data_IF_389466367321
#
_entry.id   IF_389466367321
#
_cell.length_a   1.000
_cell.length_b   1.000
_cell.length_c   1.000
_cell.angle_alpha   90.00
_cell.angle_beta   90.00
_cell.angle_gamma   90.00
#
_symmetry.space_group_name_H-M   'P 1'
#
loop_
_entity.id
_entity.type
_entity.pdbx_description
1 polymer ?
#
# COMPACT_ATOMS: atom_id res chain seq x y z
N UNK A 1 -5.00 -0.52 -12.31
CA UNK A 1 -4.64 0.90 -12.20
C UNK A 1 -3.50 0.86 -10.67
N UNK A 2 -2.56 1.69 -11.45
CA UNK A 2 -1.17 1.87 -9.77
C UNK A 2 -1.55 3.77 -9.59
N UNK A 3 -1.30 3.47 -8.31
CA UNK A 3 -1.04 5.01 -7.53
C UNK A 3 0.61 4.75 -7.97
N UNK A 4 0.77 6.28 -7.66
CA UNK A 4 1.85 6.93 -7.64
C UNK A 4 1.89 7.20 -5.92
N UNK A 5 2.93 6.34 -5.07
CA UNK A 5 2.75 7.20 -4.12
C UNK A 5 3.63 8.72 -3.31
N UNK A 6 4.70 8.99 -4.47
CA UNK A 6 4.79 10.49 -4.42
C UNK A 6 4.36 11.41 -5.07
N UNK A 7 3.51 11.04 -5.53
CA UNK A 7 2.13 12.38 -6.37
C UNK A 7 2.43 13.55 -5.54
N UNK A 8 2.70 13.06 -4.27
CA UNK A 8 2.48 14.75 -3.47
C UNK A 8 3.94 15.36 -2.82
N UNK A 9 4.93 14.56 -3.10
CA UNK A 9 5.69 14.88 -1.70
C UNK A 9 7.06 15.08 -3.03
N UNK A 10 7.22 14.34 -4.60
CA UNK A 10 8.27 14.02 -5.15
C UNK A 10 8.13 15.73 -5.55
N UNK A 11 9.56 15.85 -6.20
CA UNK A 11 10.26 17.50 -6.87
C UNK A 11 9.67 17.20 -8.18
N UNK A 12 9.26 16.38 -8.87
CA UNK A 12 9.40 16.11 -10.33
C UNK A 12 8.42 14.65 -10.94
N UNK A 13 8.14 14.35 -11.50
CA UNK A 13 7.66 13.38 -12.34
C UNK A 13 8.03 11.55 -12.43
N UNK A 14 10.10 12.33 -12.14
CA UNK A 14 10.88 11.22 -12.17
C UNK A 14 10.29 10.00 -11.60
N UNK A 15 10.37 9.02 -12.14
CA UNK A 15 10.20 7.72 -11.26
C UNK A 15 11.25 6.13 -11.84
N UNK A 16 12.40 7.24 -13.04
CA UNK A 16 13.27 6.08 -13.21
C UNK A 16 14.43 5.95 -12.08
N UNK A 17 15.41 5.02 -12.40
CA UNK A 17 16.03 4.36 -11.12
C UNK A 17 17.38 5.59 -10.39
N UNK A 18 17.01 7.06 -11.16
CA UNK A 18 17.64 7.82 -10.31
C UNK A 18 16.47 8.45 -9.25
N UNK A 19 15.57 7.52 -9.29
CA UNK A 19 14.78 8.62 -8.06
C UNK A 19 15.18 7.74 -6.96
N UNK A 20 15.39 8.81 -5.78
CA UNK A 20 15.72 8.13 -4.50
C UNK A 20 14.12 8.30 -3.50
N UNK A 21 13.45 6.71 -4.04
CA UNK A 21 12.41 6.11 -3.61
C UNK A 21 12.48 6.37 -1.73
N UNK A 22 13.70 6.13 -1.15
CA UNK A 22 14.01 5.76 0.19
C UNK A 22 13.62 7.43 0.75
N UNK A 23 14.29 8.27 0.33
CA UNK A 23 14.17 9.67 1.26
C UNK A 23 12.47 10.04 0.57
N UNK A 24 12.10 9.67 -0.16
CA UNK A 24 11.04 9.87 -0.31
C UNK A 24 9.58 9.37 -0.06
N UNK A 25 10.05 8.33 0.75
CA UNK A 25 9.10 6.98 1.37
C UNK A 25 8.48 8.08 3.08
N UNK A 26 10.13 8.46 3.48
CA UNK A 26 9.60 9.44 4.66
C UNK A 26 9.21 10.31 4.73
N UNK A 27 9.15 11.24 3.32
CA UNK A 27 7.86 12.31 3.47
C UNK A 27 6.59 12.18 3.54
N UNK A 28 6.41 10.75 2.92
CA UNK A 28 4.97 10.71 2.88
C UNK A 28 3.62 10.72 4.05
N UNK A 29 2.84 10.56 3.80
CA UNK A 29 1.78 10.61 5.10
C UNK A 29 0.91 9.68 4.76
N UNK A 30 0.78 8.63 5.96
CA UNK A 30 -0.07 7.34 6.23
C UNK A 30 -1.51 8.02 5.83
N UNK A 31 -2.29 9.20 6.39
CA UNK A 31 -3.63 9.72 5.98
C UNK A 31 -4.05 9.99 4.50
N UNK A 32 -2.69 10.58 3.81
CA UNK A 32 -2.75 11.05 2.65
C UNK A 32 -2.81 9.73 1.37
N UNK A 33 -1.33 8.79 2.02
CA UNK A 33 -1.45 7.91 1.27
C UNK A 33 -3.11 6.88 1.29
N UNK A 34 -3.90 6.69 2.25
CA UNK A 34 -4.81 6.35 2.54
C UNK A 34 -5.98 7.04 1.47
N UNK A 35 -5.93 8.42 1.36
CA UNK A 35 -7.11 9.03 1.13
C UNK A 35 -6.91 8.69 -0.35
N UNK A 36 -5.59 8.69 -1.24
CA UNK A 36 -5.11 8.57 -2.44
C UNK A 36 -5.58 6.81 -2.87
N UNK A 37 -5.67 6.04 -1.93
CA UNK A 37 -5.84 4.43 -1.81
C UNK A 37 -7.51 4.87 -2.06
N UNK A 38 -8.23 5.34 -1.28
CA UNK A 38 -9.58 5.19 -1.24
C UNK A 38 -10.10 5.92 -2.59
N UNK A 39 -9.96 7.17 -3.13
CA UNK A 39 -10.04 8.07 -4.01
C UNK A 39 -9.99 6.95 -5.42
N UNK A 40 -8.65 6.30 -5.84
CA UNK A 40 -8.17 5.42 -6.49
C UNK A 40 -9.39 3.83 -6.24
N UNK A 41 -9.63 3.05 -5.35
CA UNK A 41 -10.77 2.53 -5.21
C UNK A 41 -12.39 2.85 -5.28
N UNK A 42 -12.38 4.23 -5.13
CA UNK A 42 -13.73 4.26 -5.21
C UNK A 42 -13.99 4.65 -7.33
N UNK A 43 -13.01 5.61 -7.55
CA UNK A 43 -12.84 5.20 -9.53
C UNK A 43 -13.10 3.93 -9.88
N UNK A 44 -12.77 2.80 -9.50
CA UNK A 44 -12.34 1.69 -10.37
C UNK A 44 -13.71 1.07 -9.90
N UNK A 45 -14.94 1.40 -8.85
CA UNK A 45 -16.27 0.81 -8.61
C UNK A 45 -16.90 1.97 -9.48
N UNK A 46 -16.80 2.95 -9.77
CA UNK A 46 -17.76 4.08 -10.45
C UNK A 46 -17.85 3.62 -12.00
N UNK A 47 -18.95 3.91 -12.85
CA UNK A 47 -18.64 3.70 -13.87
C UNK A 47 -17.94 3.81 -14.87
N UNK A 48 -16.96 5.11 -14.91
CA UNK A 48 -15.75 5.30 -15.55
C UNK A 48 -14.64 4.60 -15.20
N UNK A 49 -14.49 4.22 -14.18
CA UNK A 49 -13.29 3.14 -13.69
C UNK A 49 -13.64 1.51 -14.39
N UNK A 50 -14.96 1.32 -14.46
CA UNK A 50 -15.40 0.14 -15.15
C UNK A 50 -16.34 -0.80 -14.34
N UNK A 51 -16.59 -0.33 -13.41
CA UNK A 51 -18.19 -0.34 -12.10
C UNK A 51 -17.40 -1.89 -11.62
N UNK A 52 -15.94 -2.34 -11.29
CA UNK A 52 -15.40 -3.72 -10.52
C UNK A 52 -16.04 -3.74 -9.47
N UNK A 53 -16.96 -5.27 -9.49
CA UNK A 53 -17.21 -5.76 -8.45
C UNK A 53 -16.21 -6.05 -7.29
N UNK A 54 -15.14 -6.51 -7.86
CA UNK A 54 -13.87 -6.89 -7.00
C UNK A 54 -12.94 -6.42 -7.65
N UNK A 55 -12.22 -5.63 -5.86
CA UNK A 55 -11.06 -5.01 -5.90
C UNK A 55 -10.12 -5.49 -5.10
N UNK A 56 -8.44 -5.81 -5.94
CA UNK A 56 -7.83 -6.56 -5.23
C UNK A 56 -7.12 -5.41 -5.04
N UNK A 57 -6.23 -5.42 -3.51
CA UNK A 57 -4.18 -4.43 -3.62
C UNK A 57 -3.36 -5.53 -3.92
N UNK A 58 -2.22 -5.08 -5.00
CA UNK A 58 -1.37 -5.91 -4.87
C UNK A 58 0.13 -4.76 -4.98
N UNK A 59 0.74 -5.15 -3.41
CA UNK A 59 2.13 -4.36 -3.55
C UNK A 59 3.47 -4.64 -3.12
N UNK A 60 4.61 -4.46 -3.17
CA UNK A 60 6.21 -4.90 -3.32
C UNK A 60 6.80 -3.61 -2.13
N UNK A 61 7.50 -4.51 -1.87
CA UNK A 61 8.24 -3.62 -0.40
C UNK A 61 7.43 -2.73 0.22
N UNK A 62 7.51 -1.56 0.29
CA UNK A 62 6.61 -0.55 1.34
C UNK A 62 4.72 -0.41 0.19
N UNK A 63 5.37 -0.58 -0.74
CA UNK A 63 3.87 -1.06 -1.69
C UNK A 63 2.82 -2.20 -1.08
N UNK A 64 3.89 -3.41 -0.81
CA UNK A 64 3.40 -4.50 -0.13
C UNK A 64 2.68 -4.49 1.67
N UNK A 65 3.75 -3.57 2.54
CA UNK A 65 3.36 -3.00 3.77
C UNK A 65 1.77 -2.22 3.74
N UNK A 66 1.60 -1.10 2.43
CA UNK A 66 0.28 -0.25 2.20
C UNK A 66 -0.94 -1.74 1.85
N UNK A 67 -0.63 -2.71 1.18
CA UNK A 67 -1.27 -3.93 0.53
C UNK A 67 -1.78 -4.39 1.89
N UNK A 68 -1.42 -4.81 2.89
CA UNK A 68 -1.66 -5.51 4.34
C UNK A 68 -2.42 -4.67 5.22
N UNK A 69 -1.96 -3.13 4.96
CA UNK A 69 -3.05 -2.49 5.75
C UNK A 69 -4.25 -1.96 5.01
N UNK A 70 -4.76 -2.12 3.65
CA UNK A 70 -6.19 -2.13 3.17
C UNK A 70 -6.80 -3.25 3.52
N UNK A 71 -6.63 -4.44 4.23
CA UNK A 71 -7.32 -5.83 4.76
C UNK A 71 -8.28 -5.18 5.77
N UNK A 72 -7.63 -4.10 6.90
CA UNK A 72 -8.42 -3.54 7.90
C UNK A 72 -9.31 -1.96 7.32
N UNK A 73 -9.32 -1.62 6.03
CA UNK A 73 -9.48 0.00 5.80
C UNK A 73 -10.59 0.08 5.55
N UNK A 74 -11.73 -0.64 5.67
CA UNK A 74 -13.38 -1.07 5.02
C UNK A 74 -13.63 -0.82 3.42
N UNK A 75 -12.40 -0.79 2.82
CA UNK A 75 -12.51 -0.06 1.74
C UNK A 75 -13.05 -1.36 1.19
N UNK A 76 -13.61 -2.52 1.80
CA UNK A 76 -14.25 -3.63 1.30
C UNK A 76 -13.61 -4.22 0.12
N UNK A 77 -12.55 -4.59 -0.08
CA UNK A 77 -11.19 -5.56 -0.92
C UNK A 77 -11.52 -6.79 -1.04
N UNK A 78 -11.60 -7.53 -2.26
CA UNK A 78 -11.90 -8.75 -2.47
C UNK A 78 -10.42 -9.95 -1.80
N UNK A 79 -9.61 -9.31 -1.80
CA UNK A 79 -8.21 -10.16 -1.14
C UNK A 79 -7.37 -8.71 -1.40
N UNK A 80 -6.24 -8.91 -0.99
CA UNK A 80 -4.98 -8.08 -0.67
C UNK A 80 -3.80 -9.12 -0.48
N UNK A 81 -2.37 -8.68 -1.73
CA UNK A 81 -1.39 -9.50 -2.25
C UNK A 81 -0.28 -8.53 -1.65
N UNK A 82 0.58 -8.83 -0.93
CA UNK A 82 1.92 -8.09 -0.70
C UNK A 82 3.18 -8.96 -0.89
N UNK A 83 4.07 -8.73 -1.05
CA UNK A 83 5.77 -9.45 -1.62
C UNK A 83 6.01 -8.26 -0.80
N UNK A 84 7.20 -9.30 0.46
CA UNK A 84 8.17 -8.89 1.28
C UNK A 84 7.70 -6.76 2.04
N UNK A 85 6.45 -7.01 2.41
CA UNK A 85 5.99 -6.07 2.96
C UNK A 85 6.99 -5.95 4.12
N UNK A 86 6.63 -5.06 5.66
CA UNK A 86 6.85 -4.78 6.42
C UNK A 86 5.96 -5.37 7.43
N UNK A 87 5.74 -6.49 7.90
CA UNK A 87 4.49 -6.65 8.91
C UNK A 87 4.90 -5.94 9.93
N UNK A 88 6.19 -5.85 10.51
CA UNK A 88 5.97 -5.74 11.95
C UNK A 88 6.35 -3.71 12.13
N UNK A 89 6.37 -3.37 10.78
CA UNK A 89 6.89 -2.09 10.39
C UNK A 89 8.60 -1.98 10.46
N UNK A 90 9.05 -0.53 10.30
CA UNK A 90 10.65 -0.43 10.22
C UNK A 90 11.01 0.27 11.51
N UNK A 91 12.22 -0.12 12.44
CA UNK A 91 12.52 0.98 13.26
C UNK A 91 13.08 1.92 12.72
N UNK A 92 13.31 2.35 11.73
CA UNK A 92 13.84 3.67 11.30
C UNK A 92 12.39 4.58 10.65
N UNK A 93 11.15 3.99 11.36
CA UNK A 93 9.94 4.82 10.55
C UNK A 93 8.93 4.73 11.79
N UNK A 94 9.11 4.02 13.42
CA UNK A 94 8.07 4.10 14.55
C UNK A 94 7.01 4.08 14.52
N UNK A 95 6.81 5.22 14.17
CA UNK A 95 5.47 5.97 14.40
C UNK A 95 4.23 5.30 13.11
N UNK A 96 4.89 4.61 12.13
CA UNK A 96 4.16 4.18 10.95
C UNK A 96 3.06 3.28 11.32
N UNK A 97 1.91 3.11 10.96
CA UNK A 97 1.08 2.00 11.21
C UNK A 97 1.28 0.72 10.96
N UNK A 98 1.53 0.13 11.89
CA UNK A 98 2.22 -1.65 11.21
C UNK A 98 0.79 -2.66 10.98
N UNK A 99 1.40 -3.58 9.87
CA UNK A 99 -0.04 -4.09 9.00
C UNK A 99 -0.43 -5.32 10.76
N UNK A 100 0.79 -5.60 11.49
CA UNK A 100 0.47 -6.64 12.45
C UNK A 100 -0.66 -5.84 13.70
N UNK A 101 -0.66 -4.62 14.03
CA UNK A 101 -1.78 -4.31 14.61
C UNK A 101 -3.14 -4.16 14.32
N UNK A 102 -2.95 -4.45 12.76
CA UNK A 102 -4.14 -4.37 12.68
C UNK A 102 -4.86 -5.57 12.03
N UNK A 103 -4.27 -6.92 12.27
CA UNK A 103 -4.67 -8.04 11.94
C UNK A 103 -6.01 -8.39 12.55
N UNK A 104 -6.21 -8.15 13.85
CA UNK A 104 -7.75 -8.36 14.48
C UNK A 104 -8.79 -7.48 13.88
N UNK A 105 -8.69 -6.57 12.87
CA UNK A 105 -9.06 -6.06 12.11
C UNK A 105 -9.56 -5.99 10.65
N UNK A 106 -9.19 -7.12 10.13
CA UNK A 106 -8.67 -8.12 8.89
C UNK A 106 -10.15 -8.67 8.36
N UNK A 107 -10.86 -7.59 7.41
CA UNK A 107 -11.95 -8.32 6.74
C UNK A 107 -12.16 -8.99 5.12
N UNK A 108 -10.87 -9.34 4.71
CA UNK A 108 -10.57 -9.59 3.54
C UNK A 108 -9.32 -10.99 3.66
N UNK A 109 -9.45 -11.77 2.68
CA UNK A 109 -7.99 -12.72 2.43
C UNK A 109 -6.49 -12.32 2.22
N UNK A 110 -5.67 -12.10 2.80
CA UNK A 110 -4.65 -11.84 2.86
C UNK A 110 -3.54 -12.87 2.27
N UNK A 111 -2.47 -12.60 1.19
CA UNK A 111 -1.78 -13.52 0.33
C UNK A 111 -0.62 -12.55 0.72
N UNK A 112 0.55 -13.47 1.28
CA UNK A 112 1.69 -12.81 1.57
C UNK A 112 2.91 -13.49 1.33
N UNK A 113 3.98 -12.85 0.47
CA UNK A 113 5.38 -13.78 -0.14
C UNK A 113 6.38 -12.96 -0.51
N UNK A 114 7.40 -13.86 0.27
CA UNK A 114 8.00 -13.22 0.76
C UNK A 114 9.53 -14.35 0.40
N UNK A 115 10.58 -14.23 0.23
CA UNK A 115 11.69 -15.22 -0.03
C UNK A 115 12.67 -15.31 1.34
N UNK A 116 12.75 -16.67 1.39
CA UNK A 116 13.40 -17.39 2.48
C UNK A 116 14.60 -17.02 2.81
N UNK A 117 15.51 -15.98 1.72
CA UNK A 117 16.87 -15.41 2.01
C UNK A 117 16.69 -13.97 2.32
N UNK A 118 15.38 -13.42 2.33
CA UNK A 118 15.29 -11.80 2.87
C UNK A 118 15.17 -12.16 4.47
N UNK A 119 16.57 -10.69 4.79
CA UNK A 119 17.08 -11.17 6.46
C UNK A 119 16.07 -10.25 6.81
N UNK A 120 15.16 -9.60 6.57
CA UNK A 120 14.31 -8.83 6.86
C UNK A 120 14.87 -7.24 7.69
#
# INVERSE_FOLDING_TARGET
MAIDFFARTAPSEDRSDSFDFMAQVSLTKPDSLQADIAAAVAYLRSPAGGQARSVFSVGFCFGGTLSYLQAASGLRYAGVIGFYGWPLGLSRWPDRPKPIDAVARYTCPVLSLFGGADPG
#
